data_IF_969616397498
#
_entry.id   IF_969616397498
#
_cell.length_a   1.000
_cell.length_b   1.000
_cell.length_c   1.000
_cell.angle_alpha   90.00
_cell.angle_beta   90.00
_cell.angle_gamma   90.00
#
_symmetry.space_group_name_H-M   'P 1'
#
loop_
_entity.id
_entity.type
_entity.pdbx_description
1 polymer ?
#
# COMPACT_ATOMS: atom_id res chain seq x y z
N UNK A 1 6.72 -2.42 5.46
CA UNK A 1 6.60 -1.31 5.96
C UNK A 1 7.74 -0.52 7.30
N UNK A 2 8.26 -1.68 7.45
CA UNK A 2 9.36 -1.11 8.49
C UNK A 2 10.52 -0.28 7.80
N UNK A 3 11.10 -0.98 7.21
CA UNK A 3 12.43 -0.20 6.04
C UNK A 3 12.33 1.31 5.76
N UNK A 4 11.09 1.43 5.14
CA UNK A 4 10.33 2.81 4.62
C UNK A 4 10.53 3.64 5.98
N UNK A 5 10.04 3.14 7.01
CA UNK A 5 10.47 4.37 8.26
C UNK A 5 12.13 4.23 8.71
N UNK A 6 12.49 3.17 8.73
CA UNK A 6 13.97 3.69 8.64
C UNK A 6 14.68 4.31 7.98
N UNK A 7 14.67 4.33 6.68
CA UNK A 7 15.34 5.12 5.75
C UNK A 7 14.59 6.68 5.95
N UNK A 8 13.16 6.48 5.91
CA UNK A 8 12.98 8.44 6.45
C UNK A 8 13.81 8.95 7.34
N UNK A 9 13.86 8.08 9.01
CA UNK A 9 14.38 8.27 10.36
C UNK A 9 15.83 8.81 9.70
N UNK A 10 16.73 7.78 8.68
CA UNK A 10 17.67 7.88 8.41
C UNK A 10 17.76 9.38 7.78
N UNK A 11 17.21 9.89 6.94
CA UNK A 11 17.26 11.55 5.98
C UNK A 11 17.09 10.87 4.78
N UNK A 12 16.78 9.88 4.48
CA UNK A 12 16.80 9.77 2.85
C UNK A 12 15.13 9.72 2.27
N UNK A 13 14.50 10.63 2.12
CA UNK A 13 13.33 10.43 2.12
C UNK A 13 13.30 10.24 0.37
N UNK A 14 14.12 9.67 -0.16
CA UNK A 14 13.75 9.40 -1.47
C UNK A 14 13.85 7.89 -1.47
N UNK A 15 14.59 7.31 -0.86
CA UNK A 15 14.47 5.81 -0.40
C UNK A 15 13.35 5.34 -0.30
N UNK A 16 12.05 5.79 0.09
CA UNK A 16 11.02 5.53 0.89
C UNK A 16 10.14 5.36 -0.13
N UNK A 17 9.97 5.66 -1.11
CA UNK A 17 9.07 4.88 -2.26
C UNK A 17 8.63 3.90 -2.74
N UNK A 18 9.83 3.55 -2.91
CA UNK A 18 9.91 1.35 -3.65
C UNK A 18 9.35 1.28 -2.26
N UNK A 19 10.09 0.99 -0.53
CA UNK A 19 9.64 -0.18 0.24
C UNK A 19 7.66 0.25 0.32
N UNK A 20 7.54 1.38 0.16
CA UNK A 20 5.88 2.39 0.80
C UNK A 20 5.08 0.93 -0.38
N UNK A 21 5.83 1.97 -1.76
CA UNK A 21 5.13 0.66 -2.98
C UNK A 21 4.90 -1.11 -2.93
N UNK A 22 6.07 -0.93 -2.36
CA UNK A 22 6.31 -2.85 -1.92
C UNK A 22 5.48 -3.28 -1.07
N UNK A 23 5.29 -2.55 0.42
CA UNK A 23 4.38 -2.70 1.23
C UNK A 23 3.04 -2.73 0.94
N UNK A 24 2.58 -1.58 -0.15
CA UNK A 24 1.04 -1.49 -0.89
C UNK A 24 0.99 -2.80 -1.73
N UNK A 25 1.78 -3.50 -2.29
CA UNK A 25 1.62 -4.44 -2.88
C UNK A 25 1.29 -5.91 -1.87
N UNK A 26 1.87 -5.92 -0.63
CA UNK A 26 1.97 -7.09 -0.01
C UNK A 26 0.65 -6.62 0.90
N UNK A 27 0.15 -5.68 1.05
CA UNK A 27 -1.16 -5.20 1.87
C UNK A 27 -2.57 -5.84 1.18
N UNK A 28 -2.20 -5.05 -0.19
CA UNK A 28 -3.55 -5.14 -1.18
C UNK A 28 -3.35 -6.79 -1.73
N UNK A 29 -2.96 -7.63 -1.76
CA UNK A 29 -2.40 -9.01 -2.06
C UNK A 29 -2.88 -9.88 -1.11
N UNK A 30 -2.62 -9.45 0.18
CA UNK A 30 -3.14 -10.01 1.46
C UNK A 30 -4.52 -9.94 1.79
N UNK A 31 -5.26 -8.87 1.41
CA UNK A 31 -6.41 -8.67 1.19
C UNK A 31 -7.13 -9.59 0.35
N UNK A 32 -6.58 -9.26 -0.71
CA UNK A 32 -7.01 -10.11 -2.00
C UNK A 32 -7.27 -12.19 -1.17
N UNK A 33 -5.90 -12.54 -1.12
CA UNK A 33 -6.26 -13.63 -0.35
C UNK A 33 -6.70 -14.13 0.74
N UNK A 34 -7.51 -13.24 1.04
CA UNK A 34 -8.97 -13.68 2.38
C UNK A 34 -9.79 -13.55 1.90
N UNK A 35 -10.12 -13.01 0.26
CA UNK A 35 -11.51 -13.50 -0.40
C UNK A 35 -11.24 -14.17 -1.80
N UNK A 36 -9.74 -14.49 -2.04
CA UNK A 36 -9.83 -15.39 -3.28
C UNK A 36 -9.15 -16.80 -2.84
N UNK A 37 -9.72 -17.60 -3.11
CA UNK A 37 -8.86 -18.67 -2.36
C UNK A 37 -7.60 -19.09 -3.16
N UNK A 38 -7.11 -18.74 -4.43
CA UNK A 38 -6.15 -19.01 -5.18
C UNK A 38 -4.65 -17.79 -5.12
N UNK A 39 -5.31 -16.75 -4.42
CA UNK A 39 -4.45 -15.49 -4.75
C UNK A 39 -3.46 -15.30 -3.46
N UNK A 40 -2.26 -15.41 -4.54
CA UNK A 40 -1.00 -15.78 -3.66
C UNK A 40 -0.37 -14.29 -3.55
N UNK A 41 -0.17 -14.22 -1.79
CA UNK A 41 -0.12 -12.42 -2.00
C UNK A 41 1.48 -12.24 -2.61
N UNK A 42 1.85 -11.17 -2.98
CA UNK A 42 3.15 -10.82 -3.64
C UNK A 42 3.11 -9.10 -3.65
N UNK A 43 4.75 -8.28 -3.29
CA UNK A 43 4.88 -7.06 -3.51
C UNK A 43 4.59 -6.39 -5.23
N UNK A 44 3.78 -7.39 -5.73
CA UNK A 44 3.57 -6.91 -7.08
C UNK A 44 2.09 -6.04 -7.02
N UNK A 45 1.50 -4.62 -7.39
CA UNK A 45 0.67 -4.07 -7.00
C UNK A 45 -0.48 -4.77 -7.56
N UNK A 46 -1.59 -5.54 -6.93
CA UNK A 46 -2.90 -5.70 -8.07
C UNK A 46 -3.48 -4.53 -9.21
N UNK A 47 -4.12 -5.36 -9.99
CA UNK A 47 -4.49 -4.12 -10.75
C UNK A 47 -6.12 -3.23 -10.24
N UNK A 48 -5.97 -2.15 -10.49
CA UNK A 48 -7.24 -1.27 -9.77
C UNK A 48 -8.50 -1.75 -10.07
N UNK A 49 -9.07 -1.98 -10.71
CA UNK A 49 -10.16 -2.63 -11.30
C UNK A 49 -10.53 -4.03 -10.07
N UNK A 50 -9.13 -5.24 -10.30
CA UNK A 50 -9.39 -5.78 -9.35
C UNK A 50 -9.60 -5.41 -7.73
N UNK A 51 -9.01 -4.58 -7.04
CA UNK A 51 -8.93 -3.71 -5.96
C UNK A 51 -10.41 -3.04 -5.99
N UNK A 52 -10.64 -2.62 -6.60
CA UNK A 52 -12.33 -1.80 -6.87
C UNK A 52 -13.03 -2.94 -7.04
N UNK A 53 -13.39 -3.72 -7.62
CA UNK A 53 -14.74 -4.96 -7.76
C UNK A 53 -14.30 -5.70 -6.24
N UNK A 54 -13.26 -6.11 -5.98
CA UNK A 54 -12.90 -7.21 -4.70
C UNK A 54 -12.50 -6.60 -3.44
N UNK A 55 -12.11 -5.12 -3.21
CA UNK A 55 -12.11 -4.98 -1.39
C UNK A 55 -13.21 -3.37 -1.51
N UNK A 56 -13.18 -2.63 -2.48
CA UNK A 56 -13.85 -1.38 -2.00
C UNK A 56 -15.69 -1.38 -2.53
N UNK A 57 -15.99 -2.13 -3.76
CA UNK A 57 -17.32 -1.90 -3.63
C UNK A 57 -17.65 -3.68 -2.78
N UNK A 58 -17.01 -4.42 -2.67
CA UNK A 58 -17.14 -5.57 -1.06
C UNK A 58 -17.12 -4.71 0.34
N UNK A 59 -17.05 -3.52 0.29
CA UNK A 59 -17.10 -2.69 1.48
C UNK A 59 -16.21 -3.79 2.41
N UNK A 60 -14.73 -4.08 2.19
CA UNK A 60 -13.69 -4.70 2.80
C UNK A 60 -12.81 -3.88 2.95
N UNK A 61 -12.52 -2.60 2.09
CA UNK A 61 -11.40 -1.92 2.11
C UNK A 61 -12.28 -0.54 2.42
N UNK A 62 -12.38 0.14 3.36
CA UNK A 62 -13.20 1.82 3.66
C UNK A 62 -13.15 3.30 2.53
N UNK A 63 -13.76 3.61 1.63
CA UNK A 63 -13.57 4.56 0.33
C UNK A 63 -12.37 5.27 0.86
N UNK A 64 -12.80 6.04 1.85
CA UNK A 64 -11.59 6.77 2.25
C UNK A 64 -10.00 6.79 2.56
N UNK A 65 -9.89 5.33 2.75
CA UNK A 65 -8.53 4.48 2.97
C UNK A 65 -8.53 3.96 1.69
N UNK A 66 -9.29 3.44 0.71
CA UNK A 66 -8.97 3.26 -0.60
C UNK A 66 -8.65 4.52 -1.62
N UNK A 67 -9.07 5.21 -1.50
CA UNK A 67 -9.04 6.79 -2.28
C UNK A 67 -7.48 7.25 -1.76
N UNK A 68 -6.59 7.56 -0.57
CA UNK A 68 -5.80 7.74 0.10
C UNK A 68 -4.90 6.60 -0.77
N UNK A 69 -4.93 5.14 -0.51
CA UNK A 69 -3.70 4.53 -1.16
C UNK A 69 -3.70 4.36 -2.63
N UNK A 70 -4.88 4.69 -3.24
CA UNK A 70 -4.59 5.21 -4.81
C UNK A 70 -3.53 6.09 -4.96
N UNK A 71 -4.02 7.05 -4.26
CA UNK A 71 -2.95 8.32 -4.46
C UNK A 71 -1.30 7.76 -3.57
N UNK A 72 -1.20 6.84 -2.83
CA UNK A 72 0.06 6.32 -2.03
C UNK A 72 0.49 5.80 -3.95
N UNK A 73 -0.59 4.88 -4.66
CA UNK A 73 0.16 4.18 -5.76
C UNK A 73 0.58 4.90 -6.87
N UNK A 74 0.24 6.00 -7.28
CA UNK A 74 0.48 6.55 -8.32
C UNK A 74 1.94 7.65 -7.65
N UNK A 75 1.73 8.11 -6.67
CA UNK A 75 2.94 8.87 -6.22
C UNK A 75 3.96 7.97 -5.99
N UNK A 76 3.83 7.06 -5.73
CA UNK A 76 5.31 6.07 -5.13
C UNK A 76 5.86 5.23 -6.71
N UNK A 77 4.74 5.61 -8.22
CA UNK A 77 4.97 5.14 -9.01
C UNK A 77 6.38 5.35 -9.67
N UNK A 78 7.52 4.65 -10.31
CA UNK A 78 8.94 4.74 -10.41
C UNK A 78 8.39 5.93 -11.50
N UNK A 79 9.72 6.77 -11.72
CA UNK A 79 9.05 7.83 -12.42
C UNK A 79 9.84 7.03 -13.87
N UNK A 80 9.31 7.83 -15.00
CA UNK A 80 9.51 7.75 -16.37
C UNK A 80 10.98 7.58 -16.73
N UNK A 81 11.51 6.84 -17.76
CA UNK A 81 12.90 6.92 -17.65
C UNK A 81 13.95 8.05 -18.10
N UNK A 82 14.66 8.96 -17.85
CA UNK A 82 15.01 9.94 -18.12
C UNK A 82 14.30 10.90 -17.40
N UNK A 83 13.18 10.91 -16.35
CA UNK A 83 12.76 11.95 -15.31
C UNK A 83 13.36 11.86 -13.86
N UNK A 84 14.47 12.92 -13.57
CA UNK A 84 14.51 13.35 -11.84
C UNK A 84 13.39 13.83 -11.01
N UNK A 85 12.54 12.80 -10.64
CA UNK A 85 11.73 13.18 -9.43
C UNK A 85 12.32 13.47 -8.35
N UNK A 86 11.73 14.61 -7.82
CA UNK A 86 12.23 14.86 -6.57
C UNK A 86 11.86 14.14 -5.30
N UNK A 87 12.44 14.31 -4.30
CA UNK A 87 12.21 12.86 -3.28
C UNK A 87 10.60 13.86 -2.55
N UNK A 88 10.00 12.99 -1.56
CA UNK A 88 8.64 13.51 -1.50
C UNK A 88 8.89 14.35 -0.14
N UNK A 89 8.45 15.10 0.12
CA UNK A 89 8.15 15.73 1.73
C UNK A 89 8.49 14.97 3.07
N UNK A 90 8.71 15.26 4.03
CA UNK A 90 8.56 14.21 5.04
C UNK A 90 7.27 13.99 5.16
N UNK A 91 6.37 15.21 5.48
CA UNK A 91 4.53 15.21 5.57
C UNK A 91 4.42 14.14 4.52
N UNK A 92 4.92 14.21 3.32
CA UNK A 92 4.13 13.07 2.51
C UNK A 92 4.50 11.88 2.80
N UNK A 93 6.06 11.52 2.96
CA UNK A 93 6.52 10.20 3.60
C UNK A 93 5.80 9.54 4.76
N UNK A 94 6.08 10.67 5.61
CA UNK A 94 4.80 9.67 6.92
C UNK A 94 3.39 9.48 6.59
N UNK A 95 2.76 10.23 5.51
CA UNK A 95 1.79 10.00 4.77
C UNK A 95 1.15 9.06 4.48
N UNK A 96 2.38 8.83 3.11
CA UNK A 96 2.13 7.18 2.39
C UNK A 96 2.53 6.37 3.58
N UNK A 97 3.36 6.30 4.39
CA UNK A 97 3.42 5.31 5.42
C UNK A 97 2.66 4.63 6.24
N UNK A 98 1.82 6.14 6.89
CA UNK A 98 0.50 6.13 7.95
C UNK A 98 -0.81 5.15 6.82
N UNK A 99 -0.88 5.64 5.85
CA UNK A 99 -1.58 5.11 4.88
C UNK A 99 -1.43 3.90 4.76
N UNK A 100 -0.35 2.89 4.46
CA UNK A 100 -0.21 1.82 3.83
C UNK A 100 -0.33 1.01 5.46
N UNK A 101 0.30 1.42 6.62
CA UNK A 101 0.21 1.08 7.96
C UNK A 101 -1.45 0.63 8.56
N UNK A 102 -1.98 1.39 8.36
CA UNK A 102 -4.02 1.61 8.38
C UNK A 102 -4.52 -0.03 7.35
N UNK A 103 -3.79 -0.11 6.50
CA UNK A 103 -4.42 -1.10 5.42
C UNK A 103 -3.62 -2.24 5.91
N UNK A 104 -2.31 -2.67 6.85
CA UNK A 104 -2.21 -3.61 6.96
C UNK A 104 -3.01 -4.30 8.36
N UNK A 105 -3.15 -2.78 9.12
CA UNK A 105 -3.90 -3.15 10.40
C UNK A 105 -5.29 -3.62 9.77
N UNK A 106 -6.11 -3.01 9.20
CA UNK A 106 -7.29 -3.29 8.59
C UNK A 106 -7.33 -5.01 7.89
N UNK A 107 -6.39 -5.68 7.48
CA UNK A 107 -5.99 -6.92 6.68
C UNK A 107 -6.07 -8.03 8.21
N UNK A 108 -5.00 -7.50 8.88
CA UNK A 108 -4.88 -8.03 10.55
C UNK A 108 -6.31 -8.64 10.83
N UNK A 109 -6.67 -7.37 11.20
CA UNK A 109 -8.19 -7.23 11.78
C UNK A 109 -9.00 -8.53 11.30
N UNK A 110 -9.16 -8.61 9.82
CA UNK A 110 -9.97 -9.48 9.06
C UNK A 110 -9.82 -10.56 9.01
N UNK A 111 -8.07 -11.30 9.03
CA UNK A 111 -8.04 -12.41 9.42
C UNK A 111 -8.18 -12.37 10.54
N UNK A 112 -7.82 -11.98 11.77
CA UNK A 112 -8.58 -12.31 13.17
C UNK A 112 -10.02 -12.75 12.88
N UNK A 113 -10.89 -11.69 12.57
CA UNK A 113 -12.30 -12.02 12.55
C UNK A 113 -12.62 -13.54 11.57
N UNK A 114 -11.72 -13.66 10.54
CA UNK A 114 -11.83 -14.67 9.58
C UNK A 114 -11.61 -16.05 10.28
N UNK A 115 -10.69 -16.40 11.35
CA UNK A 115 -10.17 -17.79 11.58
C UNK A 115 -11.15 -17.99 13.25
N UNK A 116 -12.32 -16.96 13.36
CA UNK A 116 -12.65 -17.17 14.48
C UNK A 116 -14.11 -18.11 13.65
#
# INVERSE_FOLDING_TARGET
LKLAGVVLAGGFPEEVLRPVRQALGWAYSAHLALVKQDYTPAETLPSPRLLQAELVESHRLPSDLAARLSQVRELTAPPPEGEDAPPPSLAAAEGFIQAVQECIDLGERLAAEMAL
#
